data_IF_340294788047
#
_entry.id   IF_340294788047
#
_cell.length_a   1.000
_cell.length_b   1.000
_cell.length_c   1.000
_cell.angle_alpha   90.00
_cell.angle_beta   90.00
_cell.angle_gamma   90.00
#
_symmetry.space_group_name_H-M   'P 1'
#
loop_
_entity.id
_entity.type
_entity.pdbx_description
1 polymer ?
#
# COMPACT_ATOMS: atom_id res chain seq x y z
N UNK A 1 -13.49 7.20 12.36
CA UNK A 1 -12.82 6.34 11.62
C UNK A 1 -12.73 5.03 12.19
N UNK A 2 -13.47 3.85 11.50
CA UNK A 2 -12.93 2.43 11.63
C UNK A 2 -11.96 2.22 11.66
N UNK A 3 -10.83 1.55 12.32
CA UNK A 3 -9.51 0.86 11.96
C UNK A 3 -9.91 -0.07 10.47
N UNK A 4 -10.53 -0.52 10.32
CA UNK A 4 -10.81 -0.76 8.93
C UNK A 4 -10.81 -0.04 7.37
N UNK A 5 -11.35 1.04 7.76
CA UNK A 5 -11.34 2.10 7.02
C UNK A 5 -10.08 2.52 7.09
N UNK A 6 -9.43 2.86 7.95
CA UNK A 6 -7.95 2.87 8.04
C UNK A 6 -6.87 2.23 7.33
N UNK A 7 -6.92 0.89 7.42
CA UNK A 7 -6.19 0.05 6.92
C UNK A 7 -6.18 -0.38 5.59
N UNK A 8 -7.76 -0.29 4.88
CA UNK A 8 -8.23 -0.98 3.57
C UNK A 8 -8.42 0.50 2.61
N UNK A 9 -8.96 1.52 3.21
CA UNK A 9 -9.22 2.65 2.46
C UNK A 9 -7.92 3.12 1.69
N UNK A 10 -8.20 3.08 0.18
CA UNK A 10 -6.90 3.86 -0.90
C UNK A 10 -6.74 5.05 -0.38
N UNK A 11 -5.71 5.57 -0.33
CA UNK A 11 -5.27 7.05 -0.23
C UNK A 11 -5.10 7.59 -1.72
N UNK A 12 -5.30 9.12 -1.20
CA UNK A 12 -5.66 10.68 -2.26
C UNK A 12 -4.44 11.39 -2.14
N UNK A 13 -3.46 11.41 -3.22
CA UNK A 13 -2.50 12.27 -3.57
C UNK A 13 -3.12 13.87 -3.76
N UNK A 14 -1.90 14.21 -3.90
CA UNK A 14 -1.92 15.68 -4.57
C UNK A 14 -2.40 15.58 -5.97
N UNK A 15 -2.35 14.81 -6.57
CA UNK A 15 -2.79 14.95 -8.11
C UNK A 15 -3.68 14.56 -8.17
N UNK A 16 -4.71 14.00 -6.70
CA UNK A 16 -6.03 13.51 -7.12
C UNK A 16 -6.05 11.61 -8.00
N UNK A 17 -4.71 11.09 -7.26
CA UNK A 17 -4.65 9.77 -7.42
C UNK A 17 -4.45 8.96 -6.58
N UNK A 18 -5.43 8.05 -6.28
CA UNK A 18 -5.20 6.75 -5.82
C UNK A 18 -3.76 6.31 -5.85
N UNK A 19 -3.82 5.67 -4.07
CA UNK A 19 -2.07 5.49 -4.10
C UNK A 19 -2.62 4.00 -3.07
N UNK A 20 -1.44 2.87 -2.83
CA UNK A 20 -2.11 1.84 -2.27
C UNK A 20 -2.32 2.42 -0.76
N UNK A 21 -3.26 1.30 -0.05
CA UNK A 21 -3.69 1.64 1.23
C UNK A 21 -2.68 1.25 2.52
N UNK A 22 -3.07 1.76 3.21
CA UNK A 22 -2.21 1.46 4.32
C UNK A 22 -1.33 -0.46 4.48
N UNK A 23 -3.20 -1.30 4.47
CA UNK A 23 -2.49 -2.69 4.48
C UNK A 23 -1.48 -3.01 3.22
N UNK A 24 -1.57 -2.47 1.99
CA UNK A 24 -0.73 -2.51 0.67
C UNK A 24 0.60 -2.46 1.33
N UNK A 25 0.84 -1.38 2.12
CA UNK A 25 2.36 -0.27 2.56
C UNK A 25 3.00 -1.80 3.24
N UNK A 26 2.10 -2.00 4.35
CA UNK A 26 2.15 -3.26 5.82
C UNK A 26 2.52 -4.45 4.97
N UNK A 27 1.67 -4.94 4.55
CA UNK A 27 2.17 -6.17 3.88
C UNK A 27 3.08 -6.38 2.70
N UNK A 28 3.67 -4.77 1.98
CA UNK A 28 5.22 -5.17 1.31
C UNK A 28 6.12 -5.71 2.79
N UNK A 29 6.02 -4.71 3.54
CA UNK A 29 7.12 -4.92 4.61
C UNK A 29 7.53 -6.05 4.84
N UNK A 30 6.31 -6.81 5.53
CA UNK A 30 5.82 -8.45 6.01
C UNK A 30 6.38 -9.21 5.62
N UNK A 31 6.11 -9.11 4.06
CA UNK A 31 6.49 -10.18 3.17
C UNK A 31 7.80 -10.21 2.78
N UNK A 32 8.86 -8.56 2.77
CA UNK A 32 10.21 -8.85 2.55
C UNK A 32 11.03 -9.44 3.60
N UNK A 33 10.01 -9.06 5.30
CA UNK A 33 11.10 -9.50 5.91
C UNK A 33 10.70 -10.88 6.13
N UNK A 34 9.58 -11.71 5.98
CA UNK A 34 9.09 -13.02 5.94
C UNK A 34 10.30 -13.87 4.87
N UNK A 35 9.99 -13.67 3.95
CA UNK A 35 10.54 -14.12 2.53
C UNK A 35 12.35 -14.08 3.16
N UNK A 36 12.81 -13.03 3.18
CA UNK A 36 13.98 -12.26 3.38
C UNK A 36 14.76 -13.30 4.57
N UNK A 37 13.86 -13.30 5.81
CA UNK A 37 14.22 -14.21 6.99
C UNK A 37 14.33 -16.08 6.49
N UNK A 38 13.32 -16.07 5.57
CA UNK A 38 13.34 -17.75 5.05
C UNK A 38 14.10 -18.28 4.36
N UNK A 39 14.86 -17.27 3.50
CA UNK A 39 15.68 -17.32 2.62
C UNK A 39 16.98 -17.12 3.41
N UNK A 40 17.36 -16.85 4.56
CA UNK A 40 18.13 -16.29 5.65
C UNK A 40 19.50 -17.75 5.44
N UNK A 41 18.87 -18.60 5.89
CA UNK A 41 19.86 -19.92 6.03
C UNK A 41 20.28 -20.26 4.96
N UNK A 42 19.49 -20.84 3.75
CA UNK A 42 19.85 -21.47 2.31
C UNK A 42 20.76 -20.44 1.88
N UNK A 43 20.64 -19.22 1.73
CA UNK A 43 21.90 -18.16 1.07
C UNK A 43 22.90 -17.30 2.04
N UNK A 44 23.20 -17.60 3.13
CA UNK A 44 23.80 -16.82 3.97
C UNK A 44 25.13 -16.50 3.23
N UNK A 45 25.81 -17.27 2.94
CA UNK A 45 27.05 -17.33 2.15
C UNK A 45 27.32 -16.20 1.16
N UNK A 46 26.30 -15.95 0.00
CA UNK A 46 26.51 -15.01 -0.56
C UNK A 46 24.70 -14.14 -0.24
N UNK A 47 24.86 -12.61 -0.14
CA UNK A 47 24.36 -11.68 -0.23
C UNK A 47 23.91 -11.10 -1.63
N UNK A 48 24.41 -11.21 -2.72
CA UNK A 48 23.41 -11.24 -3.58
C UNK A 48 22.63 -12.17 -4.06
N UNK A 49 23.04 -13.30 -4.01
CA UNK A 49 21.79 -14.50 -3.40
C UNK A 49 20.49 -14.34 -3.36
N UNK A 50 20.93 -14.38 -1.75
CA UNK A 50 20.49 -13.89 -0.67
C UNK A 50 19.24 -12.84 -0.99
N UNK A 51 19.21 -11.62 -1.63
CA UNK A 51 18.70 -10.56 -1.95
C UNK A 51 17.90 -10.52 -2.93
N UNK A 52 18.43 -11.53 -4.28
CA UNK A 52 17.86 -11.71 -5.34
C UNK A 52 16.84 -12.68 -5.10
N UNK A 53 16.79 -14.05 -4.36
CA UNK A 53 15.80 -14.57 -3.84
C UNK A 53 14.33 -13.71 -2.93
N UNK A 54 15.08 -13.10 -2.43
CA UNK A 54 14.01 -12.41 -1.81
C UNK A 54 12.80 -11.57 -2.54
N UNK A 55 13.65 -10.64 -3.21
CA UNK A 55 12.70 -10.19 -4.18
C UNK A 55 12.48 -11.12 -5.24
N UNK A 56 13.08 -12.12 -5.89
CA UNK A 56 12.31 -13.11 -6.49
C UNK A 56 10.83 -13.52 -6.19
N UNK A 57 11.03 -14.28 -5.52
CA UNK A 57 9.83 -14.90 -4.47
C UNK A 57 9.16 -13.73 -4.10
N UNK A 58 9.17 -12.56 -3.13
CA UNK A 58 8.20 -11.84 -2.74
C UNK A 58 7.42 -10.87 -4.00
N UNK A 59 8.27 -10.91 -5.27
CA UNK A 59 7.51 -10.34 -6.20
C UNK A 59 6.15 -10.86 -6.43
N UNK A 60 5.93 -12.54 -6.85
CA UNK A 60 4.65 -12.90 -7.29
C UNK A 60 3.88 -12.87 -5.77
N UNK A 61 4.02 -12.90 -4.61
CA UNK A 61 3.26 -12.89 -3.77
C UNK A 61 2.59 -11.58 -3.37
N UNK A 62 4.09 -10.56 -3.67
CA UNK A 62 2.90 -9.21 -3.19
C UNK A 62 1.95 -8.99 -4.60
N UNK A 63 2.61 -9.00 -6.21
CA UNK A 63 1.55 -8.98 -6.95
C UNK A 63 -0.05 -9.70 -6.56
N UNK A 64 0.05 -10.71 -6.38
CA UNK A 64 -1.16 -11.53 -5.76
C UNK A 64 -1.62 -10.45 -3.95
N UNK A 65 -1.48 -10.62 -3.76
CA UNK A 65 -1.82 -9.70 -2.26
C UNK A 65 -2.16 -8.55 -2.51
N UNK A 66 -1.25 -7.75 -3.26
CA UNK A 66 -2.32 -6.39 -3.20
C UNK A 66 -3.17 -6.68 -4.34
N UNK A 67 -3.43 -7.64 -5.10
CA UNK A 67 -4.95 -8.07 -6.47
C UNK A 67 -6.32 -8.11 -5.05
N UNK A 68 -5.50 -8.94 -4.52
CA UNK A 68 -6.63 -9.89 -3.32
C UNK A 68 -6.84 -8.18 -2.24
N UNK A 69 -6.15 -7.47 -1.84
CA UNK A 69 -6.21 -6.37 -1.22
C UNK A 69 -7.17 -4.91 -1.99
N UNK A 70 -7.16 -4.95 -3.43
CA UNK A 70 -7.29 -4.54 -4.18
C UNK A 70 -8.72 -4.63 -4.15
N UNK A 71 -9.34 -6.17 -4.47
CA UNK A 71 -11.02 -6.59 -4.06
C UNK A 71 -11.61 -5.86 -3.11
N UNK A 72 -10.90 -6.09 -1.93
CA UNK A 72 -11.35 -5.31 -0.42
C UNK A 72 -11.45 -3.97 -0.27
N UNK A 73 -10.73 -3.08 -0.86
CA UNK A 73 -10.71 -1.77 -0.82
C UNK A 73 -11.74 -1.14 -1.98
N UNK A 74 -12.19 -1.79 -2.63
CA UNK A 74 -13.53 -1.50 -3.91
C UNK A 74 -14.59 -0.75 -3.36
N UNK A 75 -14.80 -1.08 -2.14
CA UNK A 75 -16.28 -0.69 -1.37
C UNK A 75 -16.21 0.58 -0.45
N UNK A 76 -14.96 1.22 -0.19
CA UNK A 76 -14.45 1.83 0.82
C UNK A 76 -13.73 3.31 0.02
N UNK A 77 -14.52 4.32 1.19
CA UNK A 77 -14.29 5.97 0.88
C UNK A 77 -12.96 5.95 0.52
N UNK A 78 -12.24 7.06 0.35
CA UNK A 78 -10.93 7.51 -0.41
C UNK A 78 -10.64 8.10 1.08
N UNK A 79 -9.33 7.86 1.46
CA UNK A 79 -9.00 8.65 2.72
C UNK A 79 -7.67 10.01 1.87
N UNK A 80 -7.76 11.07 2.64
CA UNK A 80 -6.97 11.63 2.15
C UNK A 80 -5.44 11.19 2.55
N UNK A 81 -4.22 11.39 1.84
CA UNK A 81 -2.80 10.93 2.41
C UNK A 81 -2.10 11.65 3.84
N UNK A 82 -2.36 13.24 2.98
CA UNK A 82 -1.94 13.67 4.69
C UNK A 82 -2.80 15.03 4.73
N UNK A 83 -3.32 15.72 5.61
CA UNK A 83 -4.01 16.69 5.72
C UNK A 83 -3.61 18.06 4.68
N UNK A 84 -2.56 17.94 4.37
CA UNK A 84 -1.91 19.11 3.55
C UNK A 84 -2.37 19.29 2.03
N UNK A 85 -2.99 17.63 1.79
CA UNK A 85 -3.30 17.51 0.16
C UNK A 85 -4.82 17.93 0.04
N UNK A 86 -5.25 18.17 0.70
CA UNK A 86 -6.99 18.89 0.82
C UNK A 86 -6.67 20.23 0.24
N UNK A 87 -5.86 21.24 0.12
CA UNK A 87 -6.00 22.59 -0.32
C UNK A 87 -5.58 22.30 -1.88
N UNK A 88 -4.32 21.68 -2.39
CA UNK A 88 -4.41 21.18 -3.81
C UNK A 88 -5.18 20.34 -4.64
N UNK A 89 -6.31 19.96 -4.01
CA UNK A 89 -7.06 19.50 -4.07
C UNK A 89 -8.07 19.90 -4.79
N UNK A 90 -8.59 20.92 -3.73
CA UNK A 90 -9.78 22.01 -3.54
C UNK A 90 -9.32 22.90 -4.58
N UNK A 91 -8.64 23.52 -5.12
CA UNK A 91 -7.78 24.50 -5.93
C UNK A 91 -7.83 23.88 -6.84
N UNK A 92 -7.71 22.57 -7.29
CA UNK A 92 -7.83 21.98 -8.58
C UNK A 92 -9.13 21.05 -8.90
N UNK A 93 -10.19 21.69 -8.06
CA UNK A 93 -11.57 20.90 -7.88
C UNK A 93 -11.36 19.28 -8.37
N UNK A 94 -10.34 18.47 -7.71
CA UNK A 94 -10.62 17.33 -7.70
C UNK A 94 -10.74 16.66 -6.40
N UNK A 95 -11.01 17.48 -5.30
CA UNK A 95 -11.55 17.11 -4.33
C UNK A 95 -12.88 16.23 -3.84
N UNK A 96 -12.80 14.61 -3.42
CA UNK A 96 -13.55 13.94 -3.24
C UNK A 96 -14.76 14.68 -2.77
N UNK A 97 -16.17 14.06 -3.31
CA UNK A 97 -17.69 14.73 -2.73
C UNK A 97 -17.70 14.65 -1.20
N UNK A 98 -17.28 13.34 -0.45
CA UNK A 98 -17.57 13.11 0.77
C UNK A 98 -16.70 14.30 1.63
N UNK A 99 -15.69 14.96 0.71
CA UNK A 99 -14.92 15.99 2.17
C UNK A 99 -15.58 17.27 1.77
N UNK A 100 -16.21 17.82 0.46
CA UNK A 100 -16.80 18.96 0.08
C UNK A 100 -17.80 19.32 1.44
N UNK A 101 -18.64 18.52 1.88
CA UNK A 101 -20.18 19.10 3.02
C UNK A 101 -19.60 18.01 4.19
N UNK A 102 -18.71 17.92 5.08
CA UNK A 102 -18.20 17.83 6.17
C UNK A 102 -19.05 17.50 7.30
#
# INVERSE_FOLDING_TARGET
MSWLDWLFAPRIDHRGWQTPSEASRIFLIITLVLVGWWYWDSTSDNLFMWFGMTILVSTPILSIGWYLLSLVAKNREVQLLTPKVRKPLEEKGRLPSQFKNP
#
